data_IF_355039237560
#
_entry.id   IF_355039237560
#
_cell.length_a   1.000
_cell.length_b   1.000
_cell.length_c   1.000
_cell.angle_alpha   90.00
_cell.angle_beta   90.00
_cell.angle_gamma   90.00
#
_symmetry.space_group_name_H-M   'P 1'
#
loop_
_entity.id
_entity.type
_entity.pdbx_description
1 polymer ?
#
# COMPACT_ATOMS: atom_id res chain seq x y z
N UNK A 1 -10.88 16.81 15.67
CA UNK A 1 -11.38 15.35 14.90
C UNK A 1 -10.34 15.29 14.22
N UNK A 2 -8.74 15.25 14.54
CA UNK A 2 -7.62 14.66 13.52
C UNK A 2 -7.30 13.53 13.78
N UNK A 3 -7.68 12.83 14.80
CA UNK A 3 -7.58 11.43 15.58
C UNK A 3 -7.97 10.35 14.71
N UNK A 4 -9.33 10.67 13.70
CA UNK A 4 -10.27 9.72 13.36
C UNK A 4 -9.33 8.93 12.02
N UNK A 5 -8.54 9.27 11.49
CA UNK A 5 -7.99 8.97 10.22
C UNK A 5 -6.69 8.08 11.19
N UNK A 6 -5.90 8.19 11.67
CA UNK A 6 -5.29 7.14 12.27
C UNK A 6 -6.12 5.91 12.77
N UNK A 7 -6.95 6.13 13.90
CA UNK A 7 -7.69 5.69 14.73
C UNK A 7 -8.69 4.24 13.52
N UNK A 8 -9.06 4.91 12.32
CA UNK A 8 -9.38 3.96 11.12
C UNK A 8 -8.68 3.17 10.27
N UNK A 9 -7.18 3.59 10.33
CA UNK A 9 -5.98 3.13 9.62
C UNK A 9 -5.25 2.10 10.17
N UNK A 10 -5.27 2.67 11.67
CA UNK A 10 -4.91 1.36 12.76
C UNK A 10 -5.51 0.03 13.28
N UNK A 11 -6.99 0.24 13.17
CA UNK A 11 -8.14 -0.22 13.13
C UNK A 11 -8.19 -1.62 12.06
N UNK A 12 -8.34 -0.78 10.66
CA UNK A 12 -8.18 -1.67 9.65
C UNK A 12 -6.75 -2.42 9.45
N UNK A 13 -5.67 -1.99 9.66
CA UNK A 13 -4.95 -3.11 9.73
C UNK A 13 -4.77 -4.09 10.79
N UNK A 14 -5.50 -4.45 11.91
CA UNK A 14 -5.88 -4.64 13.13
C UNK A 14 -6.94 -6.05 12.93
N UNK A 15 -7.94 -5.29 12.28
CA UNK A 15 -9.10 -6.39 11.31
C UNK A 15 -8.59 -6.78 10.44
N UNK A 16 -7.75 -6.54 9.09
CA UNK A 16 -8.11 -7.41 7.73
C UNK A 16 -7.00 -8.09 7.41
N UNK A 17 -6.18 -8.63 9.05
CA UNK A 17 -5.12 -9.93 8.49
C UNK A 17 -5.59 -10.78 7.84
N UNK A 18 -6.78 -11.46 8.77
CA UNK A 18 -7.71 -12.40 7.93
C UNK A 18 -8.20 -12.44 6.78
N UNK A 19 -7.97 -11.31 5.72
CA UNK A 19 -9.00 -11.05 4.90
C UNK A 19 -7.61 -11.57 3.39
N UNK A 20 -6.49 -11.21 4.10
CA UNK A 20 -5.12 -11.65 2.72
C UNK A 20 -5.05 -13.08 2.84
N UNK A 21 -4.97 -13.70 4.13
CA UNK A 21 -5.28 -14.83 4.65
C UNK A 21 -6.26 -15.75 3.30
N UNK A 22 -7.57 -15.45 3.30
CA UNK A 22 -8.62 -16.21 2.56
C UNK A 22 -8.62 -16.05 1.45
N UNK A 23 -8.11 -14.84 0.77
CA UNK A 23 -8.08 -14.31 -0.90
C UNK A 23 -7.10 -13.82 -1.60
N UNK A 24 -5.89 -14.70 -0.76
CA UNK A 24 -4.65 -14.00 -1.81
C UNK A 24 -3.95 -12.97 -1.46
N UNK A 25 -2.88 -12.65 -0.84
CA UNK A 25 -2.09 -11.24 -0.11
C UNK A 25 -2.23 -10.46 -1.82
N UNK A 26 -1.17 -11.53 -2.75
CA UNK A 26 -1.62 -10.29 -4.29
C UNK A 26 -2.73 -9.83 -4.92
N UNK A 27 -3.77 -10.71 -5.02
CA UNK A 27 -4.92 -10.07 -5.08
C UNK A 27 -5.19 -9.26 -4.42
N UNK A 28 -5.59 -9.23 -2.92
CA UNK A 28 -6.01 -8.24 -2.30
C UNK A 28 -5.19 -6.89 -1.93
N UNK A 29 -3.85 -6.91 -1.74
CA UNK A 29 -2.59 -5.77 -2.49
C UNK A 29 -3.20 -4.92 -3.27
N UNK A 30 -3.30 -5.71 -4.91
CA UNK A 30 -3.54 -5.35 -6.28
C UNK A 30 -5.41 -4.37 -5.78
N UNK A 31 -6.07 -4.97 -5.24
CA UNK A 31 -7.26 -4.56 -4.92
C UNK A 31 -7.03 -2.71 -4.17
N UNK A 32 -6.05 -2.80 -3.51
CA UNK A 32 -6.29 -1.93 -2.46
C UNK A 32 -5.42 -1.06 -2.88
N UNK A 33 -4.24 -1.09 -3.53
CA UNK A 33 -3.73 -0.41 -4.48
C UNK A 33 -4.67 0.42 -5.03
N UNK A 34 -5.29 -0.20 -6.10
CA UNK A 34 -6.53 0.63 -7.26
C UNK A 34 -7.13 1.10 -6.74
N UNK A 35 -7.67 0.81 -5.33
CA UNK A 35 -8.63 1.94 -4.72
C UNK A 35 -7.78 2.85 -3.89
N UNK A 36 -6.48 3.06 -3.48
CA UNK A 36 -5.53 4.25 -2.84
C UNK A 36 -5.54 5.09 -4.30
N UNK A 37 -5.07 4.51 -5.32
CA UNK A 37 -5.38 5.40 -6.31
C UNK A 37 -6.86 6.18 -6.79
N UNK A 38 -7.69 5.64 -7.24
CA UNK A 38 -9.29 5.79 -7.03
C UNK A 38 -9.66 6.88 -5.78
N UNK A 39 -9.03 7.04 -4.69
CA UNK A 39 -9.31 7.55 -3.64
C UNK A 39 -8.47 9.02 -3.58
N UNK A 40 -7.26 8.91 -4.05
CA UNK A 40 -6.63 9.88 -4.00
C UNK A 40 -7.00 10.83 -5.37
N UNK A 41 -7.82 10.19 -6.50
CA UNK A 41 -7.83 10.91 -7.91
C UNK A 41 -9.45 11.72 -7.32
N UNK A 42 -10.34 10.76 -5.93
CA UNK A 42 -11.37 11.43 -5.37
C UNK A 42 -11.20 12.93 -4.88
N UNK A 43 -10.29 12.92 -3.97
CA UNK A 43 -9.37 13.98 -2.79
C UNK A 43 -9.41 15.08 -4.28
N UNK A 44 -8.38 14.97 -5.38
CA UNK A 44 -8.21 15.98 -6.54
C UNK A 44 -9.21 16.75 -7.36
N UNK A 45 -10.87 15.85 -7.11
CA UNK A 45 -12.04 16.03 -7.47
C UNK A 45 -12.89 17.07 -6.78
N UNK A 46 -12.47 16.53 -5.25
CA UNK A 46 -13.32 17.56 -4.22
C UNK A 46 -12.25 18.43 -3.33
N UNK A 47 -11.09 18.42 -3.41
CA UNK A 47 -10.44 19.89 -3.77
C UNK A 47 -11.13 21.17 -4.09
N UNK A 48 -11.41 22.77 -3.40
CA UNK A 48 -11.47 23.03 -4.21
C UNK A 48 -10.12 24.10 -4.86
N UNK A 49 -11.04 23.80 -6.33
CA UNK A 49 -9.78 24.64 -7.36
C UNK A 49 -10.70 26.31 -7.78
N UNK A 50 -9.56 27.58 -8.27
CA UNK A 50 -9.95 28.11 -8.04
C UNK A 50 -11.37 29.29 -8.48
N UNK A 51 -12.18 28.17 -8.89
CA UNK A 51 -13.71 28.66 -9.33
C UNK A 51 -14.97 27.36 -8.35
N UNK A 52 -14.23 26.24 -7.91
CA UNK A 52 -15.52 25.34 -7.37
C UNK A 52 -15.41 25.38 -6.18
N UNK A 53 -16.92 24.77 -5.10
CA UNK A 53 -17.25 24.79 -4.07
C UNK A 53 -16.84 23.97 -3.85
N UNK A 54 -15.66 23.62 -3.13
CA UNK A 54 -14.54 22.42 -2.81
C UNK A 54 -16.16 21.46 -1.70
N UNK A 55 -15.97 20.42 -1.77
CA UNK A 55 -17.07 19.59 -0.79
C UNK A 55 -15.81 18.83 0.27
N UNK A 56 -15.93 19.47 1.37
CA UNK A 56 -15.41 19.16 2.62
C UNK A 56 -15.59 17.40 2.83
N UNK A 57 -17.27 16.67 2.55
CA UNK A 57 -17.79 16.16 3.12
C UNK A 57 -16.80 14.79 1.94
N UNK A 58 -17.19 15.38 0.90
CA UNK A 58 -16.50 14.13 -0.36
C UNK A 58 -14.75 13.97 0.13
N UNK A 59 -14.26 15.09 0.00
CA UNK A 59 -13.21 15.21 0.68
C UNK A 59 -12.52 14.44 1.84
N UNK A 60 -13.42 14.38 2.76
CA UNK A 60 -13.29 13.92 4.12
C UNK A 60 -13.72 12.39 4.09
N UNK A 61 -14.23 11.93 3.07
CA UNK A 61 -14.80 10.19 3.17
C UNK A 61 -13.45 9.95 2.25
N UNK A 62 -13.35 10.65 1.17
CA UNK A 62 -11.86 10.33 0.28
C UNK A 62 -10.71 10.06 0.94
N UNK A 63 -10.32 10.68 2.23
CA UNK A 63 -9.28 10.53 3.02
C UNK A 63 -9.25 9.69 4.24
N UNK A 64 -10.41 9.39 4.59
CA UNK A 64 -11.39 8.03 5.30
C UNK A 64 -10.91 6.88 4.45
N UNK A 65 -11.32 6.54 3.30
CA UNK A 65 -11.08 5.53 2.38
C UNK A 65 -9.64 5.51 1.70
N UNK A 66 -8.78 6.46 2.00
CA UNK A 66 -6.97 6.02 1.95
C UNK A 66 -6.76 5.38 3.08
N UNK A 67 -6.96 6.31 4.34
CA UNK A 67 -6.41 5.86 5.67
C UNK A 67 -6.71 4.36 5.75
N UNK A 68 -8.36 4.22 5.74
CA UNK A 68 -8.28 2.82 5.47
C UNK A 68 -7.75 1.65 4.60
N UNK A 69 -7.70 1.65 3.54
CA UNK A 69 -6.82 0.96 2.76
C UNK A 69 -5.56 1.08 3.25
N UNK A 70 -4.94 2.30 3.35
CA UNK A 70 -3.64 1.99 3.54
C UNK A 70 -3.20 0.75 4.85
N UNK A 71 -3.88 0.94 5.71
CA UNK A 71 -4.27 -0.20 7.11
C UNK A 71 -4.15 -1.35 6.27
N UNK A 72 -5.34 -1.98 5.35
CA UNK A 72 -5.46 -3.07 4.60
C UNK A 72 -4.12 -3.43 4.08
N UNK A 73 -3.22 -2.29 3.28
CA UNK A 73 -2.31 -2.65 2.97
C UNK A 73 -1.31 -2.90 3.04
N UNK A 74 -1.00 -2.48 4.18
CA UNK A 74 0.09 -2.78 4.95
C UNK A 74 -0.02 -3.95 5.82
N UNK A 75 -1.30 -4.56 6.02
CA UNK A 75 -1.10 -6.41 6.13
C UNK A 75 -1.08 -6.85 4.73
N UNK A 76 -2.43 -6.74 4.15
CA UNK A 76 -1.76 -7.24 2.96
C UNK A 76 -0.12 -7.71 2.20
N UNK A 77 0.50 -6.40 2.28
CA UNK A 77 1.82 -6.53 1.46
C UNK A 77 2.85 -7.15 2.68
N UNK A 78 2.69 -7.36 3.95
CA UNK A 78 3.64 -8.63 4.99
C UNK A 78 3.19 -9.43 5.31
N UNK A 79 1.81 -10.03 4.89
CA UNK A 79 1.14 -11.19 4.02
C UNK A 79 1.83 -11.78 3.01
N UNK A 80 2.43 -11.17 2.53
CA UNK A 80 2.67 -11.04 0.76
C UNK A 80 4.02 -11.26 0.57
N UNK A 81 5.00 -10.90 1.63
CA UNK A 81 6.30 -11.75 1.21
C UNK A 81 6.59 -12.35 1.82
N UNK A 82 6.38 -12.96 3.10
CA UNK A 82 6.63 -14.88 3.60
C UNK A 82 6.18 -15.51 2.34
N UNK A 83 4.64 -15.26 1.90
CA UNK A 83 4.25 -16.33 1.11
C UNK A 83 4.78 -16.32 -0.34
N UNK A 84 5.86 -15.23 -0.60
CA UNK A 84 6.97 -15.08 -1.80
C UNK A 84 8.12 -16.15 -1.57
N UNK A 85 8.23 -15.73 -0.40
CA UNK A 85 9.56 -16.77 -0.04
C UNK A 85 9.31 -18.18 -0.13
N UNK A 86 8.42 -18.54 0.58
CA UNK A 86 8.00 -19.71 0.36
C UNK A 86 7.73 -20.41 -0.61
N UNK A 87 8.02 -19.76 -2.03
CA UNK A 87 7.29 -20.45 -2.80
C UNK A 87 8.98 -20.06 -3.95
N UNK A 88 9.77 -18.89 -3.62
CA UNK A 88 11.26 -18.77 -4.51
C UNK A 88 12.46 -19.41 -3.77
N UNK A 89 12.60 -19.51 -2.09
CA UNK A 89 13.40 -20.87 -1.53
C UNK A 89 13.50 -21.51 -2.33
N UNK A 90 12.74 -22.62 -2.12
CA UNK A 90 12.78 -24.19 -2.91
C UNK A 90 13.54 -23.78 -4.70
N UNK A 91 13.32 -22.92 -5.16
CA UNK A 91 13.64 -22.62 -6.30
C UNK A 91 15.61 -21.66 -6.16
N UNK A 92 15.74 -21.13 -5.46
CA UNK A 92 17.18 -20.84 -5.26
C UNK A 92 17.87 -22.19 -4.62
N UNK A 93 17.43 -22.93 -3.67
CA UNK A 93 17.65 -23.66 -2.77
C UNK A 93 16.89 -24.97 -2.97
N UNK A 94 17.24 -25.73 -4.06
CA UNK A 94 17.08 -27.09 -4.71
C UNK A 94 17.19 -28.29 -3.85
N UNK A 95 18.53 -28.13 -3.13
CA UNK A 95 18.92 -29.51 -2.22
C UNK A 95 19.09 -29.01 -0.47
N UNK A 96 17.87 -28.24 0.14
CA UNK A 96 17.55 -28.42 1.51
C UNK A 96 16.34 -29.13 1.34
N UNK A 97 16.78 -29.61 2.68
CA UNK A 97 15.18 -30.66 3.28
C UNK A 97 14.03 -29.72 3.40
N UNK A 98 13.17 -30.20 3.46
CA UNK A 98 11.45 -29.73 2.95
C UNK A 98 10.88 -28.78 4.54
N UNK A 99 11.78 -29.39 5.59
CA UNK A 99 11.38 -28.60 7.25
C UNK A 99 12.37 -27.42 7.17
N UNK A 100 13.90 -27.37 6.63
CA UNK A 100 14.83 -26.20 6.86
C UNK A 100 14.29 -25.02 5.65
N UNK A 101 13.30 -25.53 4.87
CA UNK A 101 13.02 -25.17 3.93
C UNK A 101 11.50 -23.91 3.98
N UNK A 102 10.90 -24.67 4.81
CA UNK A 102 10.41 -23.60 5.50
C UNK A 102 10.30 -22.30 6.73
N UNK A 103 11.65 -22.67 7.60
CA UNK A 103 12.22 -21.91 8.45
C UNK A 103 13.02 -20.95 7.96
N UNK A 104 13.52 -21.35 6.45
CA UNK A 104 14.51 -20.19 5.88
C UNK A 104 13.63 -19.25 5.62
N UNK A 105 12.13 -19.68 4.47
CA UNK A 105 11.53 -19.08 4.02
C UNK A 105 11.27 -17.62 5.10
N UNK A 106 10.67 -18.26 6.14
CA UNK A 106 10.49 -17.19 7.28
C UNK A 106 11.22 -16.46 7.96
N UNK A 107 12.83 -16.74 7.58
CA UNK A 107 13.93 -16.17 8.37
C UNK A 107 13.89 -15.13 7.26
N UNK A 108 13.85 -15.01 6.07
CA UNK A 108 14.25 -14.60 5.18
C UNK A 108 13.34 -13.22 4.67
N UNK A 109 12.07 -13.85 4.74
CA UNK A 109 10.92 -13.22 4.98
C UNK A 109 10.72 -11.96 5.89
N UNK A 110 11.21 -12.57 7.47
CA UNK A 110 11.59 -11.22 8.14
C UNK A 110 12.34 -10.41 8.17
N UNK A 111 13.22 -10.89 7.75
CA UNK A 111 14.71 -10.12 7.05
C UNK A 111 14.43 -8.48 6.56
N UNK A 112 13.35 -9.21 5.01
CA UNK A 112 12.94 -8.68 3.76
C UNK A 112 12.13 -7.58 4.64
N UNK A 113 11.00 -8.16 5.81
CA UNK A 113 10.00 -7.19 6.23
C UNK A 113 10.96 -5.94 6.66
N UNK A 114 11.73 -6.36 7.63
CA UNK A 114 12.67 -5.57 8.86
C UNK A 114 12.84 -4.68 7.58
N UNK A 115 13.93 -5.02 6.83
CA UNK A 115 14.40 -3.53 5.94
C UNK A 115 13.80 -3.17 5.04
N UNK A 116 12.23 -3.75 4.12
CA UNK A 116 11.15 -2.46 3.44
C UNK A 116 10.80 -1.75 4.67
N UNK A 117 10.41 -1.84 6.13
CA UNK A 117 9.87 -1.48 7.03
C UNK A 117 10.60 -0.37 7.41
N UNK A 118 12.02 -0.29 7.52
CA UNK A 118 12.95 0.75 7.51
C UNK A 118 13.10 1.89 6.69
N UNK A 119 13.03 1.72 5.21
CA UNK A 119 12.86 2.37 4.27
C UNK A 119 11.42 3.28 4.37
N UNK A 120 10.29 2.28 4.49
CA UNK A 120 8.96 2.94 4.45
C UNK A 120 8.62 3.83 5.52
N UNK A 121 9.33 3.65 7.07
CA UNK A 121 9.60 4.51 7.93
C UNK A 121 9.84 5.94 7.16
N UNK A 122 10.65 6.51 6.62
CA UNK A 122 10.60 7.65 5.80
C UNK A 122 10.12 8.44 4.78
N UNK A 123 7.94 7.71 4.67
CA UNK A 123 7.59 7.78 4.07
C UNK A 123 6.56 9.08 5.15
N UNK A 124 6.95 8.66 6.18
CA UNK A 124 6.21 9.59 7.61
C UNK A 124 6.76 10.82 7.67
N UNK A 125 8.11 11.16 7.05
CA UNK A 125 8.68 12.51 6.52
C UNK A 125 8.54 13.08 5.68
N UNK A 126 8.60 12.07 4.07
CA UNK A 126 8.13 12.23 2.36
C UNK A 126 6.78 13.19 2.45
N UNK A 127 5.42 12.32 3.28
CA UNK A 127 4.25 12.82 3.03
C UNK A 127 3.92 14.35 3.57
N UNK A 128 4.40 14.90 4.67
CA UNK A 128 4.30 16.04 5.19
C UNK A 128 5.31 16.85 4.33
N UNK A 129 6.40 16.65 4.24
CA UNK A 129 7.74 17.30 3.39
C UNK A 129 6.84 17.51 1.77
N UNK A 130 6.19 16.53 0.99
CA UNK A 130 5.96 16.90 -0.08
C UNK A 130 4.49 17.56 -0.49
N UNK A 131 3.81 17.85 0.99
CA UNK A 131 2.27 18.56 0.97
C UNK A 131 3.10 19.79 0.96
N UNK A 132 3.88 20.12 2.35
CA UNK A 132 4.22 21.76 2.46
C UNK A 132 5.02 22.40 1.36
N UNK A 133 6.03 21.42 0.60
CA UNK A 133 6.83 22.08 -0.80
C UNK A 133 5.30 22.51 -1.97
N UNK A 134 4.64 21.73 -2.18
CA UNK A 134 3.38 21.60 -3.61
C UNK A 134 3.06 23.18 -3.05
N UNK A 135 2.70 23.01 -1.62
CA UNK A 135 1.50 24.15 -1.03
C UNK A 135 2.60 26.20 -1.28
N UNK A 136 4.39 25.38 -0.75
CA UNK A 136 4.69 26.40 -1.00
C UNK A 136 5.22 26.80 -2.26
N UNK A 137 5.19 25.76 -3.41
CA UNK A 137 5.71 26.30 -4.96
C UNK A 137 4.13 26.72 -5.87
N UNK A 138 3.34 26.16 -5.29
CA UNK A 138 1.72 25.89 -6.70
C UNK A 138 0.68 26.68 -5.74
N UNK A 139 0.46 27.01 -4.91
CA UNK A 139 0.06 27.42 -3.59
C UNK A 139 -1.44 26.83 -3.07
N UNK A 140 -1.38 25.55 -3.77
CA UNK A 140 -1.91 23.85 -3.09
C UNK A 140 -1.29 22.63 -3.00
N UNK A 141 -2.57 21.78 -2.60
CA UNK A 141 -1.68 20.62 -2.14
C UNK A 141 -1.89 19.44 -3.80
N UNK A 142 -2.65 20.04 -4.22
CA UNK A 142 -2.74 19.18 -5.51
C UNK A 142 -1.62 18.61 -6.58
N UNK A 143 -0.54 19.03 -6.41
CA UNK A 143 0.55 18.86 -6.93
C UNK A 143 1.58 17.45 -6.36
N UNK A 144 1.41 17.99 -4.97
CA UNK A 144 1.95 16.27 -3.88
C UNK A 144 0.64 15.29 -4.65
N UNK A 145 -0.63 15.56 -4.16
CA UNK A 145 -1.45 14.53 -4.86
C UNK A 145 -1.13 13.80 -5.60
N UNK A 146 -1.28 14.28 -7.06
CA UNK A 146 -0.83 14.14 -7.84
C UNK A 146 0.32 13.00 -8.31
N UNK A 147 1.34 13.21 -7.22
CA UNK A 147 2.93 13.09 -7.35
C UNK A 147 2.77 11.40 -6.84
N UNK A 148 1.66 11.56 -5.67
CA UNK A 148 1.06 10.13 -4.68
C UNK A 148 0.00 9.60 -5.39
N UNK A 149 -0.85 9.68 -6.72
CA UNK A 149 -1.40 9.09 -7.50
C UNK A 149 -0.81 7.98 -8.94
N UNK A 150 0.09 8.87 -9.37
CA UNK A 150 1.30 8.72 -10.44
C UNK A 150 2.19 7.22 -9.32
N UNK A 151 2.50 7.52 -8.35
CA UNK A 151 2.95 6.56 -6.96
C UNK A 151 2.34 5.30 -7.17
N UNK A 152 0.63 5.59 -6.73
CA UNK A 152 -0.41 4.29 -6.40
C UNK A 152 -0.34 3.60 -7.89
N UNK A 153 -0.46 4.03 -9.32
CA UNK A 153 -0.82 3.80 -10.64
C UNK A 153 0.71 2.58 -10.74
N UNK A 154 2.09 3.44 -10.55
CA UNK A 154 2.70 2.22 -10.45
C UNK A 154 2.84 1.18 -9.65
N UNK A 155 2.31 1.11 -8.52
CA UNK A 155 2.24 0.32 -7.10
C UNK A 155 1.27 -0.75 -8.38
N UNK A 156 -0.16 -0.78 -8.77
CA UNK A 156 -0.72 -1.21 -9.11
C UNK A 156 -0.47 -2.15 -10.56
N UNK A 157 1.25 -1.16 -11.26
CA UNK A 157 1.12 -1.77 -12.52
C UNK A 157 2.37 -3.34 -11.86
N UNK A 158 3.23 -2.59 -11.48
CA UNK A 158 3.80 -3.63 -10.73
C UNK A 158 3.24 -5.25 -10.20
N UNK A 159 2.24 -4.54 -9.06
CA UNK A 159 1.29 -5.95 -8.25
C UNK A 159 0.60 -6.82 -9.42
N UNK A 160 0.41 -5.96 -10.61
CA UNK A 160 -0.38 -6.74 -11.72
C UNK A 160 0.71 -7.48 -12.33
N UNK A 161 1.69 -6.90 -12.98
CA UNK A 161 3.08 -7.76 -13.58
C UNK A 161 3.56 -8.35 -13.17
N UNK A 162 3.93 -8.40 -11.72
CA UNK A 162 4.52 -9.61 -10.88
C UNK A 162 3.65 -10.95 -10.28
N UNK A 163 2.40 -10.34 -9.39
CA UNK A 163 1.69 -11.19 -9.19
C UNK A 163 0.58 -11.97 -9.35
N UNK A 164 -0.69 -11.02 -10.30
CA UNK A 164 -1.96 -11.11 -10.08
C UNK A 164 -2.27 -11.52 -11.52
N UNK A 165 -1.40 -11.64 -12.78
CA UNK A 165 -1.76 -11.60 -13.78
C UNK A 165 -1.68 -13.34 -14.31
N UNK A 166 -2.36 -13.70 -15.65
CA UNK A 166 -2.30 -15.65 -15.03
C UNK A 166 -1.04 -15.88 -15.37
N UNK A 167 0.11 -14.85 -16.06
CA UNK A 167 1.59 -15.69 -16.02
C UNK A 167 2.41 -14.55 -15.15
N UNK A 168 1.95 -14.79 -14.08
CA UNK A 168 2.94 -13.89 -13.07
C UNK A 168 3.89 -15.18 -12.94
N UNK A 169 5.30 -14.50 -12.79
CA UNK A 169 6.19 -14.96 -12.23
C UNK A 169 6.13 -15.52 -10.66
N UNK A 170 5.63 -15.11 -9.89
CA UNK A 170 5.32 -15.03 -8.56
C UNK A 170 3.83 -15.47 -8.43
N UNK A 171 2.63 -16.64 -8.56
CA UNK A 171 1.27 -16.29 -8.50
C UNK A 171 0.59 -15.96 -7.15
N UNK A 172 0.80 -15.16 -6.35
CA UNK A 172 0.11 -14.72 -4.97
C UNK A 172 -1.39 -14.29 -4.41
#
# INVERSE_FOLDING_TARGET
YAFLGPLVGALSRAATGWISDRYGGGRVTFWVFLGMAVAVFGVLQFLPQDNGVGSFWGFFFCFMALFFLTGVGNASTFQMIPSIMQREIPRLHPRIGEADTHRQAEMEGAAIIAFTSAIAAYGAFFIPKAYGTSISMTGGPAAALWCFLIFYVVCVAITWVFYTRKNAPVPC
#
